data_IF_911863524742
#
_entry.id   IF_911863524742
#
_cell.length_a   1.000
_cell.length_b   1.000
_cell.length_c   1.000
_cell.angle_alpha   90.00
_cell.angle_beta   90.00
_cell.angle_gamma   90.00
#
_symmetry.space_group_name_H-M   'P 1'
#
loop_
_entity.id
_entity.type
_entity.pdbx_description
1 polymer ?
#
# COMPACT_ATOMS: atom_id res chain seq x y z
N UNK A 1 34.46 -27.64 -63.04
CA UNK A 1 35.52 -26.44 -62.23
C UNK A 1 34.34 -26.10 -61.02
N UNK A 2 34.63 -26.05 -59.98
CA UNK A 2 33.85 -25.45 -58.39
C UNK A 2 33.49 -24.30 -58.49
N UNK A 3 32.23 -23.31 -58.39
CA UNK A 3 31.98 -22.73 -56.66
C UNK A 3 30.84 -22.47 -57.00
N UNK A 4 30.20 -22.78 -56.04
CA UNK A 4 29.44 -21.91 -54.73
C UNK A 4 28.05 -21.32 -54.63
N UNK A 5 27.26 -21.64 -54.30
CA UNK A 5 26.77 -21.55 -53.20
C UNK A 5 26.48 -20.36 -51.84
N UNK A 6 25.51 -19.10 -52.07
CA UNK A 6 24.89 -18.76 -51.25
C UNK A 6 23.64 -18.61 -51.36
N UNK A 7 23.47 -19.25 -49.64
CA UNK A 7 21.89 -19.02 -49.28
C UNK A 7 21.15 -18.15 -49.12
N UNK A 8 19.80 -17.83 -49.54
CA UNK A 8 19.71 -16.82 -48.92
C UNK A 8 18.14 -17.56 -48.51
N UNK A 9 18.56 -17.90 -47.76
CA UNK A 9 17.40 -18.30 -46.21
C UNK A 9 17.03 -16.46 -45.40
N UNK A 10 15.91 -16.41 -46.21
CA UNK A 10 14.77 -15.56 -45.34
C UNK A 10 14.03 -16.00 -45.13
N UNK A 11 13.77 -17.19 -43.78
CA UNK A 11 12.93 -17.65 -43.27
C UNK A 11 11.91 -16.72 -42.67
N UNK A 12 10.69 -16.71 -43.13
CA UNK A 12 9.72 -16.14 -42.54
C UNK A 12 9.65 -16.43 -40.83
N UNK A 13 9.56 -15.05 -39.88
CA UNK A 13 9.17 -15.06 -38.71
C UNK A 13 8.97 -13.78 -38.82
N UNK A 14 7.78 -13.01 -39.54
CA UNK A 14 6.97 -11.96 -38.70
C UNK A 14 6.65 -12.49 -38.13
N UNK A 15 6.87 -12.19 -36.58
CA UNK A 15 5.88 -12.75 -34.94
C UNK A 15 4.45 -11.70 -34.87
N UNK A 16 3.55 -12.44 -35.14
CA UNK A 16 2.33 -11.87 -34.99
C UNK A 16 2.15 -11.62 -33.52
N UNK A 17 2.77 -10.70 -32.62
CA UNK A 17 2.24 -10.73 -31.31
C UNK A 17 2.64 -9.29 -31.32
N UNK A 18 1.56 -8.28 -31.40
CA UNK A 18 1.83 -7.07 -29.99
C UNK A 18 0.09 -6.78 -30.18
N UNK A 19 -0.22 -6.95 -28.91
CA UNK A 19 -1.63 -6.42 -27.92
C UNK A 19 -2.79 -5.49 -28.98
N UNK A 20 -4.16 -6.31 -28.49
CA UNK A 20 -4.91 -5.64 -27.50
C UNK A 20 -4.55 -4.69 -26.73
N UNK A 21 -3.69 -3.55 -27.18
CA UNK A 21 -4.01 -2.28 -25.81
C UNK A 21 -4.91 -2.13 -25.24
N UNK A 22 -5.50 -1.71 -24.38
CA UNK A 22 -6.54 -0.40 -23.61
C UNK A 22 -6.37 0.93 -24.73
N UNK A 23 -7.35 1.44 -25.10
CA UNK A 23 -7.17 2.79 -25.07
C UNK A 23 -6.72 3.31 -24.12
N UNK A 24 -5.15 3.89 -24.41
CA UNK A 24 -4.47 4.90 -23.42
C UNK A 24 -5.52 6.06 -24.21
N UNK A 25 -6.05 6.40 -22.93
CA UNK A 25 -6.90 7.59 -23.06
C UNK A 25 -5.76 9.02 -22.50
N UNK A 26 -5.47 9.70 -24.05
CA UNK A 26 -4.73 10.60 -23.89
C UNK A 26 -5.57 11.95 -23.07
N UNK A 27 -5.39 12.34 -22.23
CA UNK A 27 -5.67 13.30 -21.51
C UNK A 27 -4.81 13.92 -21.14
N UNK A 28 -4.64 14.89 -22.10
CA UNK A 28 -3.06 16.08 -21.70
C UNK A 28 -3.54 16.96 -20.80
N UNK A 29 -2.91 17.61 -20.70
CA UNK A 29 -2.70 17.98 -19.40
C UNK A 29 -3.79 18.75 -18.67
N UNK A 30 -4.56 18.35 -17.59
CA UNK A 30 -4.62 19.19 -16.21
C UNK A 30 -4.24 18.34 -15.19
N UNK A 31 -3.77 18.56 -14.14
CA UNK A 31 -3.96 18.01 -12.67
C UNK A 31 -5.21 17.99 -11.83
N UNK A 32 -6.17 17.23 -11.90
CA UNK A 32 -7.25 16.62 -11.38
C UNK A 32 -6.37 16.12 -10.33
N UNK A 33 -6.47 16.46 -9.15
CA UNK A 33 -6.87 15.82 -7.99
C UNK A 33 -7.38 14.31 -8.06
N UNK A 34 -6.40 13.02 -7.74
CA UNK A 34 -7.04 12.39 -7.58
C UNK A 34 -8.09 12.16 -6.40
N UNK A 35 -9.47 12.61 -7.24
CA UNK A 35 -10.16 12.44 -6.25
C UNK A 35 -11.18 11.20 -5.94
N UNK A 36 -11.32 10.96 -7.64
CA UNK A 36 -11.75 9.22 -8.22
C UNK A 36 -11.11 8.02 -7.30
N UNK A 37 -11.85 7.46 -6.73
CA UNK A 37 -11.75 6.02 -5.76
C UNK A 37 -11.62 5.27 -7.13
N UNK A 38 -10.89 4.15 -6.98
CA UNK A 38 -9.72 3.05 -7.55
C UNK A 38 -11.31 1.71 -8.04
N UNK A 39 -10.96 1.04 -8.69
CA UNK A 39 -11.89 0.33 -9.36
C UNK A 39 -11.45 -0.78 -8.15
N UNK A 40 -12.32 -1.40 -7.46
CA UNK A 40 -12.55 -2.54 -6.19
C UNK A 40 -11.20 -3.55 -6.62
N UNK A 41 -10.16 -4.01 -5.73
CA UNK A 41 -8.87 -4.33 -5.52
C UNK A 41 -9.43 -5.26 -4.03
N UNK A 42 -8.25 -5.99 -3.91
CA UNK A 42 -7.89 -7.20 -2.95
C UNK A 42 -6.84 -6.78 -2.19
N UNK A 43 -6.98 -6.98 -1.12
CA UNK A 43 -5.59 -6.70 0.20
C UNK A 43 -5.57 -7.94 1.21
N UNK A 44 -4.98 -7.61 1.85
CA UNK A 44 -4.72 -8.13 3.39
C UNK A 44 -4.59 -7.11 4.28
N UNK A 45 -4.70 -7.06 5.57
CA UNK A 45 -4.38 -6.25 7.04
C UNK A 45 -3.47 -6.98 7.71
N UNK A 46 -2.16 -6.35 7.51
CA UNK A 46 -1.00 -6.93 8.10
C UNK A 46 -0.63 -6.55 9.00
N UNK A 47 -1.20 -5.81 9.72
CA UNK A 47 -0.57 -4.52 11.06
C UNK A 47 -1.77 -3.47 11.30
N UNK A 48 -1.09 -3.01 12.47
CA UNK A 48 -1.94 -1.57 12.90
C UNK A 48 -1.08 -0.75 13.74
N UNK A 49 -1.41 0.48 14.33
CA UNK A 49 -1.17 1.39 14.79
C UNK A 49 -2.18 2.28 15.40
N UNK A 50 -1.48 2.78 16.43
CA UNK A 50 -2.11 4.17 17.01
C UNK A 50 -0.82 4.96 17.35
N UNK A 51 -1.01 6.30 17.39
CA UNK A 51 -0.10 7.69 17.46
C UNK A 51 -0.55 8.53 17.92
N UNK A 52 0.53 9.68 18.18
CA UNK A 52 0.02 10.81 18.87
C UNK A 52 -0.36 11.76 18.13
N UNK A 53 -1.52 12.20 17.54
CA UNK A 53 -2.16 13.26 17.23
C UNK A 53 -1.41 14.87 17.13
N UNK A 54 -1.18 15.27 16.07
CA UNK A 54 -0.51 16.17 15.49
C UNK A 54 -1.28 17.25 15.48
N UNK A 55 -1.18 18.52 15.70
CA UNK A 55 -1.43 19.94 15.17
C UNK A 55 -0.90 20.21 13.58
N UNK A 56 -1.45 20.22 12.62
CA UNK A 56 -1.86 20.90 11.00
C UNK A 56 -0.62 21.43 10.93
N UNK A 57 -0.60 23.30 12.23
CA UNK A 57 0.20 24.28 11.63
C UNK A 57 1.44 24.00 11.86
N UNK A 58 1.75 23.21 13.25
CA UNK A 58 2.89 23.34 13.83
C UNK A 58 3.71 21.47 14.38
N UNK A 59 2.89 21.10 13.86
CA UNK A 59 3.50 19.52 13.90
C UNK A 59 3.49 19.23 14.94
N UNK A 60 3.02 19.67 16.41
CA UNK A 60 3.15 19.13 17.37
C UNK A 60 2.80 18.43 17.98
N UNK A 61 2.52 17.43 19.08
CA UNK A 61 1.72 16.23 19.73
C UNK A 61 0.65 17.24 20.60
N UNK A 62 -0.30 17.14 19.84
CA UNK A 62 -2.02 17.38 20.88
C UNK A 62 -2.13 17.10 22.27
N UNK A 63 -1.73 15.63 22.44
CA UNK A 63 -2.10 15.30 23.26
C UNK A 63 -2.93 14.36 23.50
N UNK A 64 -3.79 14.52 22.27
CA UNK A 64 -4.65 13.18 21.84
C UNK A 64 -3.91 11.71 21.45
N UNK A 65 -4.57 10.34 21.19
CA UNK A 65 -4.22 9.71 20.16
C UNK A 65 -4.82 9.38 19.11
N UNK A 66 -4.79 9.15 17.99
CA UNK A 66 -5.26 8.62 16.57
C UNK A 66 -6.00 7.60 16.73
N UNK A 67 -7.07 7.27 16.25
CA UNK A 67 -7.89 6.30 16.04
C UNK A 67 -6.64 5.10 15.39
N UNK A 68 -7.23 3.92 15.61
CA UNK A 68 -6.61 2.77 15.28
C UNK A 68 -6.25 2.53 13.44
N UNK A 69 -4.98 3.23 12.83
CA UNK A 69 -4.82 2.34 12.02
C UNK A 69 -4.59 1.34 10.92
N UNK A 70 -4.70 0.75 10.20
CA UNK A 70 -4.50 -0.63 9.48
C UNK A 70 -3.51 -0.60 7.88
N UNK A 71 -2.82 -1.30 8.14
CA UNK A 71 -1.79 -1.43 7.15
C UNK A 71 -2.28 -2.31 6.32
N UNK A 72 -2.34 -2.27 5.20
CA UNK A 72 -3.10 -2.91 3.85
C UNK A 72 -1.81 -3.16 2.72
N UNK A 73 -1.96 -4.85 2.51
CA UNK A 73 -1.20 -4.80 1.57
C UNK A 73 -2.02 -5.41 0.49
N UNK A 74 -1.43 -5.18 -0.75
CA UNK A 74 -2.62 -5.77 -2.17
C UNK A 74 -1.91 -6.52 -2.08
N UNK A 75 -3.00 -7.88 -2.82
CA UNK A 75 -2.85 -8.84 -3.68
C UNK A 75 -1.64 -8.72 -4.93
N UNK A 76 -0.85 -9.63 -4.46
CA UNK A 76 0.34 -9.17 -6.16
C UNK A 76 1.45 -8.19 -5.86
N UNK A 77 1.45 -7.28 -4.25
CA UNK A 77 2.29 -6.08 -4.36
C UNK A 77 3.61 -6.57 -4.49
N UNK A 78 4.51 -6.15 -5.33
CA UNK A 78 5.68 -5.80 -4.79
C UNK A 78 6.61 -6.17 -3.68
N UNK A 79 5.42 -5.47 -2.53
CA UNK A 79 5.72 -5.16 -0.84
C UNK A 79 5.84 -6.11 -0.41
N UNK A 80 5.25 -7.41 -1.06
CA UNK A 80 5.03 -8.57 -0.31
C UNK A 80 6.18 -8.95 0.39
N UNK A 81 7.50 -9.48 0.03
CA UNK A 81 8.71 -9.51 0.55
C UNK A 81 9.49 -8.95 1.18
N UNK A 82 9.05 -7.14 1.01
CA UNK A 82 9.89 -6.11 1.45
C UNK A 82 9.95 -6.45 2.88
N UNK A 83 10.85 -5.38 3.36
CA UNK A 83 10.96 -5.11 4.83
C UNK A 83 9.43 -4.63 5.54
N UNK A 84 9.27 -3.69 4.64
CA UNK A 84 7.72 -3.05 5.43
C UNK A 84 6.33 -3.88 4.16
N UNK A 85 6.06 -5.03 4.79
CA UNK A 85 5.33 -5.64 3.75
C UNK A 85 3.74 -4.86 4.04
N UNK A 86 4.07 -3.67 3.02
CA UNK A 86 2.37 -2.35 3.34
C UNK A 86 2.59 -1.69 2.14
N UNK A 87 1.46 -1.68 1.20
CA UNK A 87 0.68 -0.65 0.19
C UNK A 87 0.43 1.03 0.89
N UNK A 88 -0.24 0.54 1.48
CA UNK A 88 -1.31 1.81 2.09
C UNK A 88 -1.47 1.19 3.34
N UNK A 89 -1.95 3.07 4.47
CA UNK A 89 -2.07 2.70 5.70
C UNK A 89 -3.74 2.73 5.42
N UNK A 90 -4.73 3.06 6.44
CA UNK A 90 -6.17 3.41 6.67
C UNK A 90 -6.62 3.67 7.37
N UNK A 91 -7.13 4.76 8.44
CA UNK A 91 -7.80 4.93 9.49
C UNK A 91 -9.59 4.88 9.24
N UNK A 92 -10.00 4.50 8.31
CA UNK A 92 -11.40 4.04 8.01
C UNK A 92 -12.00 2.67 7.94
N UNK A 93 -10.88 1.64 8.24
CA UNK A 93 -11.91 0.07 8.54
C UNK A 93 -12.30 0.05 10.03
N UNK A 94 -13.24 -0.37 10.03
CA UNK A 94 -13.92 -0.62 11.00
C UNK A 94 -13.32 -2.13 11.92
N UNK A 95 -13.22 -1.87 13.08
CA UNK A 95 -12.29 -2.81 14.02
C UNK A 95 -13.50 -3.71 14.22
N UNK A 96 -14.80 -4.01 13.58
CA UNK A 96 -15.81 -4.76 14.09
C UNK A 96 -15.47 -6.01 12.36
N UNK A 97 -15.31 -5.58 11.76
CA UNK A 97 -14.81 -6.04 10.32
C UNK A 97 -14.17 -7.64 10.16
N UNK A 98 -12.92 -7.71 11.40
CA UNK A 98 -12.44 -8.93 12.02
C UNK A 98 -12.22 -9.00 13.35
N UNK A 99 -11.97 -9.95 13.77
CA UNK A 99 -12.13 -10.30 15.50
C UNK A 99 -11.04 -10.37 15.81
N UNK A 100 -9.90 -9.21 15.35
CA UNK A 100 -8.42 -9.57 14.96
C UNK A 100 -8.05 -9.50 16.76
N UNK A 101 -7.52 -10.44 16.97
CA UNK A 101 -7.08 -10.82 18.73
C UNK A 101 -6.11 -9.58 18.62
N UNK A 102 -6.50 -9.23 20.24
CA UNK A 102 -5.66 -7.75 20.41
C UNK A 102 -4.26 -7.97 21.16
N UNK A 103 -3.51 -9.52 21.13
CA UNK A 103 -2.06 -9.47 20.84
C UNK A 103 -1.46 -9.44 19.93
N UNK A 104 -1.85 -9.12 18.45
CA UNK A 104 -2.00 -8.71 17.29
C UNK A 104 -2.18 -7.35 16.70
N UNK A 105 -2.50 -6.53 17.69
CA UNK A 105 -2.82 -5.13 18.19
C UNK A 105 -1.92 -4.43 18.91
N UNK A 106 -1.25 -5.21 19.55
CA UNK A 106 -0.36 -4.50 20.41
C UNK A 106 0.88 -5.30 20.43
N UNK A 107 2.11 -4.04 20.48
CA UNK A 107 1.68 -2.72 21.09
C UNK A 107 0.99 -2.12 20.05
N UNK A 108 0.89 -0.45 20.08
CA UNK A 108 0.16 0.63 19.72
C UNK A 108 1.14 0.77 18.59
N UNK A 109 2.52 0.59 18.83
CA UNK A 109 3.34 0.53 17.53
C UNK A 109 4.83 -0.18 17.87
N UNK A 110 5.58 -0.19 16.78
CA UNK A 110 7.18 -0.99 17.20
C UNK A 110 8.05 0.14 17.82
N UNK A 111 7.80 0.15 19.20
CA UNK A 111 8.92 1.01 19.68
C UNK A 111 10.48 0.79 19.55
N UNK A 112 10.92 0.07 18.71
CA UNK A 112 12.44 -0.27 17.89
C UNK A 112 12.33 0.71 16.44
N UNK A 113 11.14 1.36 15.86
CA UNK A 113 11.56 2.13 14.78
C UNK A 113 10.35 2.82 14.51
N UNK A 114 9.39 3.02 15.68
CA UNK A 114 8.39 3.94 15.57
C UNK A 114 7.25 3.72 14.61
N UNK A 115 7.21 2.81 14.14
CA UNK A 115 6.24 2.27 12.53
C UNK A 115 5.12 1.30 13.18
N UNK A 116 3.98 0.82 12.15
CA UNK A 116 3.54 0.21 12.40
C UNK A 116 3.45 -1.57 13.31
N UNK A 117 3.04 -1.93 14.38
CA UNK A 117 3.15 -3.20 14.91
C UNK A 117 2.59 -3.77 13.73
N UNK A 118 3.83 -5.06 13.02
CA UNK A 118 3.09 -5.52 12.08
C UNK A 118 2.65 -6.93 12.44
N UNK A 119 1.58 -7.98 11.36
CA UNK A 119 1.45 -9.42 11.96
C UNK A 119 2.35 -10.11 12.25
N UNK A 120 2.54 -11.73 12.51
CA UNK A 120 3.57 -12.40 12.33
C UNK A 120 3.22 -12.94 10.74
N UNK A 121 4.64 -13.86 10.02
CA UNK A 121 4.70 -13.89 8.66
C UNK A 121 3.46 -14.59 8.41
N UNK A 122 3.19 -16.05 9.38
CA UNK A 122 1.82 -16.71 9.65
C UNK A 122 0.49 -16.38 9.22
N UNK A 123 0.82 -14.59 9.32
CA UNK A 123 -1.16 -14.53 9.76
C UNK A 123 -1.23 -13.37 8.44
N UNK A 124 -0.23 -12.99 7.94
CA UNK A 124 -0.12 -11.96 6.86
C UNK A 124 -0.91 -12.23 6.12
N UNK A 125 -1.49 -13.47 5.66
CA UNK A 125 -2.95 -13.42 4.27
C UNK A 125 -3.61 -13.82 4.95
N UNK A 126 -4.03 -13.58 6.34
CA UNK A 126 -5.41 -14.04 7.17
C UNK A 126 -6.53 -13.26 7.48
N UNK A 127 -6.22 -11.84 7.00
CA UNK A 127 -7.20 -11.17 6.87
C UNK A 127 -7.78 -10.17 5.95
N UNK A 128 -8.20 -10.80 4.66
CA UNK A 128 -8.52 -11.08 3.29
C UNK A 128 -9.64 -9.71 3.16
N UNK A 129 -9.17 -8.52 2.40
CA UNK A 129 -10.54 -7.75 1.96
C UNK A 129 -10.67 -7.27 1.14
N UNK A 130 -11.36 -6.85 0.47
CA UNK A 130 -12.06 -6.43 -1.04
C UNK A 130 -12.61 -5.38 -0.61
N UNK A 131 -11.59 -3.88 -1.42
CA UNK A 131 -12.39 -2.24 -1.34
C UNK A 131 -12.44 -1.57 -2.56
N UNK A 132 -12.45 -0.46 -2.18
CA UNK A 132 -12.11 1.01 -3.21
C UNK A 132 -11.55 1.88 -2.57
N UNK A 133 -10.49 2.65 -2.84
CA UNK A 133 -9.42 3.02 -2.18
C UNK A 133 -9.25 4.71 -2.91
N UNK A 134 -8.91 6.12 -1.99
CA UNK A 134 -8.67 6.96 -2.60
C UNK A 134 -7.64 7.47 -1.74
N UNK A 135 -6.39 8.10 -2.25
CA UNK A 135 -5.45 8.93 -1.61
C UNK A 135 -6.18 9.79 -0.25
N UNK A 136 -5.23 10.30 0.99
CA UNK A 136 -6.27 10.98 1.64
C UNK A 136 -5.25 11.22 2.88
N UNK A 137 -4.57 12.58 2.80
CA UNK A 137 -3.64 13.05 4.24
C UNK A 137 -4.18 13.69 5.50
N UNK A 138 -5.35 13.42 5.14
CA UNK A 138 -6.50 14.02 6.66
C UNK A 138 -6.41 14.01 7.44
N UNK A 139 -5.43 12.70 8.35
CA UNK A 139 -5.14 12.71 9.70
C UNK A 139 -3.77 12.87 9.36
N UNK A 140 -2.61 13.74 10.72
CA UNK A 140 -1.46 13.94 10.82
C UNK A 140 -0.92 13.32 12.36
N UNK A 141 0.06 12.87 12.53
CA UNK A 141 0.49 11.99 13.13
C UNK A 141 1.84 11.97 13.64
N UNK A 142 2.14 11.40 15.08
CA UNK A 142 3.68 10.98 14.96
C UNK A 142 3.78 9.95 16.31
N UNK A 143 4.79 9.14 15.82
CA UNK A 143 4.59 7.93 16.47
C UNK A 143 5.86 7.74 17.26
N UNK A 144 6.15 7.92 18.32
CA UNK A 144 7.10 7.84 19.45
C UNK A 144 8.04 8.89 18.75
N UNK A 145 9.09 8.89 19.94
CA UNK A 145 10.31 9.71 19.76
C UNK A 145 11.54 9.16 18.24
N UNK A 146 11.09 8.31 17.69
CA UNK A 146 12.55 8.03 16.68
C UNK A 146 12.90 8.93 15.69
N UNK A 147 11.93 9.12 15.76
CA UNK A 147 12.50 10.50 14.24
C UNK A 147 14.06 11.58 14.12
N UNK A 148 13.87 11.28 15.72
CA UNK A 148 15.61 12.29 16.12
C UNK A 148 16.82 11.04 15.92
N UNK A 149 16.54 9.34 15.24
CA UNK A 149 17.35 8.68 16.00
C UNK A 149 17.93 7.96 14.34
N UNK A 150 17.44 8.35 13.02
CA UNK A 150 17.61 7.90 12.02
C UNK A 150 16.94 6.14 12.13
N UNK A 151 16.02 6.62 12.86
CA UNK A 151 15.43 4.52 12.91
C UNK A 151 14.07 4.71 12.60
N UNK A 152 13.41 5.93 12.39
CA UNK A 152 12.30 6.24 11.89
C UNK A 152 11.62 5.81 10.65
N UNK A 153 10.72 4.53 10.80
CA UNK A 153 9.90 3.94 9.87
C UNK A 153 9.47 5.31 9.14
N UNK A 154 9.66 4.65 7.50
CA UNK A 154 9.44 6.01 6.22
C UNK A 154 8.04 5.88 5.95
N UNK A 155 7.73 6.72 6.93
CA UNK A 155 6.05 7.05 6.78
C UNK A 155 5.91 7.56 5.46
N UNK A 156 6.79 8.65 4.89
CA UNK A 156 7.13 9.09 3.40
C UNK A 156 6.72 8.31 2.58
N UNK A 157 6.93 7.12 2.58
CA UNK A 157 6.83 6.27 1.27
C UNK A 157 5.67 4.99 1.31
N UNK A 158 4.25 5.78 2.13
CA UNK A 158 3.36 4.79 2.46
C UNK A 158 1.97 5.96 2.26
N UNK A 159 1.29 5.93 1.28
CA UNK A 159 0.06 6.90 1.21
C UNK A 159 -0.84 6.13 2.30
N UNK A 160 -1.45 7.50 2.85
CA UNK A 160 -2.44 7.54 3.28
C UNK A 160 -4.07 6.83 2.95
N UNK A 161 -5.04 6.31 2.95
CA UNK A 161 -5.83 5.76 1.94
C UNK A 161 -7.06 6.05 2.65
N UNK A 162 -8.39 6.54 2.25
CA UNK A 162 -9.72 6.28 2.41
C UNK A 162 -10.25 5.07 1.94
N UNK A 163 -11.04 4.37 2.33
CA UNK A 163 -11.49 3.12 2.07
C UNK A 163 -13.43 3.00 1.89
N UNK A 164 -13.61 2.32 0.88
CA UNK A 164 -15.09 2.53 0.76
C UNK A 164 -15.68 0.98 0.36
N UNK A 165 -16.99 0.63 -0.04
CA UNK A 165 -17.45 -0.80 0.01
C UNK A 165 -16.49 -1.92 0.23
N UNK A 166 -16.37 -1.95 1.22
CA UNK A 166 -15.46 -2.82 2.05
C UNK A 166 -16.21 -4.28 2.64
N UNK A 167 -15.42 -5.33 1.98
CA UNK A 167 -15.91 -6.75 2.39
C UNK A 167 -14.84 -7.63 2.92
N UNK A 168 -15.46 -8.33 3.97
CA UNK A 168 -14.48 -9.83 3.94
C UNK A 168 -14.21 -10.89 2.70
N UNK A 169 -13.14 -11.23 2.36
CA UNK A 169 -13.32 -12.23 1.50
C UNK A 169 -12.99 -13.57 2.14
#
# INVERSE_FOLDING_TARGET
>A
MKTTLAKISLLLFLLSIINTGCEKSHNNGDEKSDTAYSGPVTGYIVGSFICDETDIENGQATGNQTARAYCILLENSGNANSEWPMDFYTFGLSDSLYAIPEELLSPDYDGSNCGPHFFPDSLKYSYKISFKFQKNDSVHFVCGPCTAMELSFPWDDFDQILVRDVSKE
#
